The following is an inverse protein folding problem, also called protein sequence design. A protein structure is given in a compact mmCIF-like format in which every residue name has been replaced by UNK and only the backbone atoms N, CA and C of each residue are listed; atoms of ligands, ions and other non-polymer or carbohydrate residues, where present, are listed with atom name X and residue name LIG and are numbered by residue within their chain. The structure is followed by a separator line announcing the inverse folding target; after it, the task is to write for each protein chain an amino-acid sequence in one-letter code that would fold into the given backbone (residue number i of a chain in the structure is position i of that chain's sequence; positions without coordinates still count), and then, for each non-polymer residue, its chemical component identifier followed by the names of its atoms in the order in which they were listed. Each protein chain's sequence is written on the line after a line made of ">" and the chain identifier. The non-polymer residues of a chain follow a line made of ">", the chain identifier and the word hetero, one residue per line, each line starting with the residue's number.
data_IF_752186150427
#
_entry.id   IF_752186150427
#
_cell.length_a   1.000
_cell.length_b   1.000
_cell.length_c   1.000
_cell.angle_alpha   90.00
_cell.angle_beta   90.00
_cell.angle_gamma   90.00
#
_symmetry.space_group_name_H-M   'P 1'
#
loop_
_entity.id
_entity.type
_entity.pdbx_description
1 polymer ?
#
# COMPACT_ATOMS: atom_id res chain seq x y z
N UNK A 1 18.52 -6.41 10.72
CA UNK A 1 18.02 -6.23 10.70
C UNK A 1 17.14 -6.32 10.31
N UNK A 2 16.32 -6.45 10.19
CA UNK A 2 15.94 -6.30 10.01
C UNK A 2 14.85 -6.35 9.36
N UNK A 3 14.46 -5.87 9.74
CA UNK A 3 13.65 -5.77 8.75
C UNK A 3 12.23 -5.86 8.63
N UNK A 4 11.72 -5.58 9.31
CA UNK A 4 10.75 -5.63 9.71
C UNK A 4 10.47 -4.31 8.62
N UNK A 5 9.67 -4.60 7.56
CA UNK A 5 9.43 -3.22 6.51
C UNK A 5 8.43 -2.99 7.39
N UNK A 6 8.44 -1.91 7.28
CA UNK A 6 7.20 -0.84 8.10
C UNK A 6 6.26 0.03 6.83
N UNK A 7 7.32 0.21 5.54
CA UNK A 7 7.01 1.09 4.32
C UNK A 7 7.95 0.17 3.64
N UNK A 8 6.65 0.55 2.49
CA UNK A 8 6.83 -0.16 1.30
C UNK A 8 7.14 0.88 0.48
N UNK A 9 7.72 0.56 -1.04
CA UNK A 9 7.89 1.16 -2.34
C UNK A 9 6.38 0.92 -3.11
N UNK A 10 6.18 1.45 -4.23
CA UNK A 10 5.00 0.95 -5.31
C UNK A 10 5.19 -0.34 -5.12
N UNK A 11 6.12 -1.04 -5.79
CA UNK A 11 6.17 -2.14 -5.93
C UNK A 11 6.50 -3.75 -4.89
N UNK A 12 6.89 -2.87 -3.58
CA UNK A 12 6.91 -3.89 -3.24
C UNK A 12 5.42 -3.62 -2.22
N UNK A 13 4.33 -2.53 -2.22
CA UNK A 13 3.08 -2.11 -1.99
C UNK A 13 2.05 -3.15 -2.47
N UNK A 14 2.20 -3.15 -3.72
CA UNK A 14 1.16 -3.57 -4.57
C UNK A 14 1.96 -5.38 -4.99
N UNK A 15 2.89 -5.87 -4.54
CA UNK A 15 2.81 -7.27 -4.33
C UNK A 15 2.60 -7.60 -2.94
N UNK A 16 2.54 -6.73 -2.06
CA UNK A 16 1.96 -7.52 -0.35
C UNK A 16 0.69 -7.42 -0.58
N UNK A 17 -0.41 -6.38 -1.61
CA UNK A 17 -1.22 -6.97 -2.07
C UNK A 17 -2.02 -7.24 -3.01
N UNK A 18 -1.02 -8.07 -3.72
CA UNK A 18 -1.70 -8.85 -5.05
C UNK A 18 -2.31 -8.17 -5.80
N UNK A 19 -1.40 -7.60 -6.31
CA UNK A 19 -2.49 -6.41 -7.12
C UNK A 19 -1.22 -5.68 -8.12
N UNK A 20 -1.74 -5.03 -9.34
CA UNK A 20 -0.53 -4.34 -10.10
C UNK A 20 -0.20 -3.02 -9.70
N UNK A 21 1.00 -2.79 -10.04
CA UNK A 21 1.58 -1.09 -9.85
C UNK A 21 0.75 -0.46 -10.27
N UNK A 22 -0.28 -0.14 -11.26
CA UNK A 22 -0.86 0.02 -12.21
C UNK A 22 -2.51 0.56 -10.98
N UNK A 23 -2.62 -1.01 -10.73
CA UNK A 23 -4.08 -0.52 -10.13
C UNK A 23 -3.60 -0.18 -8.91
N UNK A 24 -2.56 -0.28 -7.93
CA UNK A 24 -2.17 0.41 -6.67
C UNK A 24 -1.72 1.72 -7.16
N UNK A 25 -1.76 2.54 -7.99
CA UNK A 25 -1.37 4.03 -8.67
C UNK A 25 -2.62 4.39 -7.92
N UNK A 26 -3.60 3.83 -8.84
CA UNK A 26 -5.14 4.39 -9.17
C UNK A 26 -5.53 4.84 -7.74
N UNK A 27 -5.43 3.36 -6.86
CA UNK A 27 -6.10 3.76 -5.68
C UNK A 27 -5.23 4.61 -4.66
N UNK A 28 -3.73 4.94 -4.91
CA UNK A 28 -3.24 5.87 -4.38
C UNK A 28 -3.46 6.99 -4.20
N UNK A 29 -3.99 7.41 -5.88
CA UNK A 29 -4.20 8.53 -6.45
C UNK A 29 -6.04 9.14 -5.57
N UNK A 30 -6.50 8.04 -5.59
CA UNK A 30 -7.92 8.25 -5.42
C UNK A 30 -8.02 8.42 -4.41
N UNK A 31 -7.21 8.33 -3.22
CA UNK A 31 -6.73 8.71 -1.56
C UNK A 31 -7.66 7.24 -0.82
N UNK A 32 -7.45 6.34 -1.68
CA UNK A 32 -8.48 5.23 -1.00
C UNK A 32 -7.35 4.94 0.35
N UNK A 33 -6.12 5.07 0.01
CA UNK A 33 -4.76 4.47 0.65
C UNK A 33 -3.72 5.55 0.88
N UNK A 34 -3.56 5.89 2.17
CA UNK A 34 -2.59 7.29 2.66
C UNK A 34 -0.99 7.19 2.26
N UNK A 35 -0.51 7.38 1.82
CA UNK A 35 0.94 7.69 1.42
C UNK A 35 1.87 8.89 1.69
N UNK A 36 3.09 8.76 1.31
CA UNK A 36 3.41 10.08 1.18
C UNK A 36 4.33 9.67 0.30
N UNK A 37 5.27 10.93 -0.10
CA UNK A 37 6.19 11.17 -0.80
C UNK A 37 7.16 11.87 -0.74
N UNK A 38 8.57 11.31 -0.93
CA UNK A 38 9.82 12.03 -0.52
C UNK A 38 10.61 11.92 -1.99
N UNK A 39 10.60 13.05 -2.67
CA UNK A 39 11.46 13.28 -3.73
C UNK A 39 10.56 12.04 -4.98
N UNK A 40 11.27 11.07 -5.23
CA UNK A 40 10.53 10.24 -6.30
C UNK A 40 10.09 9.16 -5.86
N UNK A 41 9.98 9.04 -4.31
CA UNK A 41 9.93 7.55 -3.69
C UNK A 41 8.36 7.78 -3.41
N UNK A 42 8.26 6.54 -3.29
CA UNK A 42 6.46 6.72 -2.65
C UNK A 42 6.80 5.75 -1.85
N UNK A 43 5.90 6.48 -0.73
CA UNK A 43 6.16 5.97 0.24
C UNK A 43 5.08 5.14 1.04
N UNK A 44 4.65 3.79 1.65
CA UNK A 44 3.85 3.92 1.85
C UNK A 44 3.45 2.76 2.86
N UNK A 45 3.00 3.16 4.01
CA UNK A 45 3.04 2.35 5.20
C UNK A 45 2.33 1.30 5.29
N UNK A 46 2.80 -0.01 5.40
CA UNK A 46 2.50 -1.47 6.19
C UNK A 46 0.75 -1.21 6.46
N UNK A 47 0.88 -0.57 7.69
CA UNK A 47 -0.01 -0.09 8.62
C UNK A 47 -1.45 0.30 7.51
N UNK A 48 -0.95 0.88 6.69
CA UNK A 48 -2.23 1.79 5.92
C UNK A 48 -2.29 0.71 4.59
N UNK A 49 -1.78 -0.11 4.59
CA UNK A 49 -2.48 -1.27 3.33
C UNK A 49 -3.19 -2.32 4.17
N UNK A 50 -3.13 -2.50 5.29
CA UNK A 50 -3.31 -3.57 6.42
C UNK A 50 -4.74 -2.90 7.01
N UNK A 51 -4.98 -1.56 6.57
CA UNK A 51 -6.57 -1.00 7.40
C UNK A 51 -7.07 -0.86 6.20
N UNK A 52 -6.89 -0.82 5.11
CA UNK A 52 -7.04 -0.50 3.55
C UNK A 52 -8.08 -2.36 3.18
N UNK A 53 -7.31 -2.71 3.40
CA UNK A 53 -7.93 -4.06 3.71
C UNK A 53 -9.30 -4.52 4.33
N UNK A 54 -8.85 -3.89 5.57
CA UNK A 54 -9.71 -4.17 7.01
C UNK A 54 -10.67 -3.52 6.13
N UNK A 55 -10.73 -2.41 5.96
CA UNK A 55 -12.30 -1.50 5.76
C UNK A 55 -12.98 -1.93 4.93
N UNK A 56 -12.42 -2.29 3.30
CA UNK A 56 -12.86 -2.82 2.65
C UNK A 56 -13.62 -3.99 2.75
N UNK A 57 -13.76 -4.66 3.83
CA UNK A 57 -14.76 -5.35 4.51
C UNK A 57 -14.96 -6.33 4.14
N UNK A 58 -14.51 -6.28 3.08
CA UNK A 58 -15.47 -7.88 2.59
C UNK A 58 -13.96 -8.86 2.34
N UNK A 59 -14.03 -9.03 3.00
CA UNK A 59 -13.33 -9.98 3.39
C UNK A 59 -14.38 -11.16 3.22
N UNK A 60 -13.72 -11.75 2.10
CA UNK A 60 -14.23 -13.15 1.96
C UNK A 60 -13.97 -14.14 2.83
N UNK A 61 -13.80 -13.99 3.52
CA UNK A 61 -13.91 -15.14 4.12
C UNK A 61 -13.60 -15.31 5.14
#
# INVERSE_FOLDING_TARGET
>A
MQQSRDVFNLKEAAAYLGISIPTLTVLLRSGEIPFRRAGQRWLIARAALDQWLCRSGERPG
#
